data_IF_840123112922
#
_entry.id   IF_840123112922
#
_cell.length_a   1.000
_cell.length_b   1.000
_cell.length_c   1.000
_cell.angle_alpha   90.00
_cell.angle_beta   90.00
_cell.angle_gamma   90.00
#
_symmetry.space_group_name_H-M   'P 1'
#
loop_
_entity.id
_entity.type
_entity.pdbx_description
1 polymer ?
#
# COMPACT_ATOMS: atom_id res chain seq x y z
N UNK A 1 -61.49 28.28 24.00
CA UNK A 1 -60.12 28.41 24.82
C UNK A 1 -59.71 26.86 24.78
N UNK A 2 -59.18 25.96 23.88
CA UNK A 2 -59.14 24.50 23.79
C UNK A 2 -57.50 24.28 23.61
N UNK A 3 -57.37 23.51 24.91
CA UNK A 3 -55.80 23.17 25.30
C UNK A 3 -55.71 22.15 24.37
N UNK A 4 -54.67 22.38 23.26
CA UNK A 4 -53.97 21.00 21.89
C UNK A 4 -53.40 20.22 23.37
N UNK A 5 -53.38 18.90 22.99
CA UNK A 5 -52.33 18.08 23.58
C UNK A 5 -50.97 17.83 23.05
N UNK A 6 -49.88 18.21 23.72
CA UNK A 6 -48.53 18.46 23.28
C UNK A 6 -48.32 16.44 22.88
N UNK A 7 -48.45 16.27 21.67
CA UNK A 7 -47.83 14.67 21.61
C UNK A 7 -46.12 15.17 21.76
N UNK A 8 -45.98 14.17 22.86
CA UNK A 8 -44.43 13.60 23.44
C UNK A 8 -44.32 12.57 22.56
N UNK A 9 -44.91 11.63 21.31
CA UNK A 9 -45.09 10.43 20.95
C UNK A 9 -43.61 10.48 20.20
N UNK A 10 -42.83 11.26 20.09
CA UNK A 10 -41.63 10.99 18.72
C UNK A 10 -40.82 9.86 19.35
N UNK A 11 -41.41 8.62 18.95
CA UNK A 11 -40.41 7.62 19.82
C UNK A 11 -39.12 7.75 18.49
N UNK A 12 -38.15 7.87 18.95
CA UNK A 12 -36.37 7.17 18.15
C UNK A 12 -36.83 6.38 17.14
N UNK A 13 -37.38 6.73 16.03
CA UNK A 13 -36.71 5.96 15.10
C UNK A 13 -36.00 6.21 14.35
N UNK A 14 -35.05 5.02 15.36
CA UNK A 14 -33.92 5.09 15.03
C UNK A 14 -33.82 4.00 13.66
N UNK A 15 -33.25 4.57 12.23
CA UNK A 15 -33.23 3.87 11.05
C UNK A 15 -32.26 3.04 11.51
N UNK A 16 -32.51 1.67 12.28
CA UNK A 16 -32.20 0.83 12.44
C UNK A 16 -31.73 0.01 11.08
N UNK A 17 -30.61 0.68 10.41
CA UNK A 17 -30.41 -0.03 9.53
C UNK A 17 -30.12 -2.07 9.58
N UNK A 18 -30.42 -2.68 9.55
CA UNK A 18 -30.13 -4.11 9.42
C UNK A 18 -29.27 -4.74 9.80
N UNK A 19 -28.06 -4.63 10.69
CA UNK A 19 -27.22 -5.36 11.11
C UNK A 19 -26.58 -6.79 10.71
N UNK A 20 -26.38 -7.40 10.16
CA UNK A 20 -26.05 -8.39 9.62
C UNK A 20 -25.12 -8.55 11.08
N UNK A 21 -25.30 -10.40 11.38
CA UNK A 21 -24.34 -10.59 12.45
C UNK A 21 -22.74 -10.61 11.62
N UNK A 22 -21.99 -10.72 11.91
CA UNK A 22 -20.47 -10.65 11.67
C UNK A 22 -19.85 -12.34 11.27
N UNK A 23 -20.57 -13.28 11.77
CA UNK A 23 -20.16 -14.52 11.76
C UNK A 23 -21.17 -15.35 11.13
N UNK A 24 -22.34 -15.25 10.86
CA UNK A 24 -23.03 -16.05 9.72
C UNK A 24 -24.05 -15.13 8.61
N UNK A 25 -23.90 -13.76 8.83
CA UNK A 25 -24.56 -13.08 8.43
C UNK A 25 -26.57 -13.01 8.46
N UNK A 26 -26.83 -13.14 9.44
CA UNK A 26 -28.27 -13.23 9.72
C UNK A 26 -28.67 -12.16 10.37
N UNK A 27 -29.44 -11.31 10.03
CA UNK A 27 -30.06 -9.83 10.30
C UNK A 27 -30.35 -9.59 11.69
N UNK A 28 -29.65 -8.86 12.12
CA UNK A 28 -29.94 -8.74 13.87
C UNK A 28 -31.12 -7.29 14.31
N UNK A 29 -32.15 -7.47 12.90
CA UNK A 29 -33.07 -6.10 13.60
C UNK A 29 -33.97 -6.99 14.24
N UNK A 30 -34.12 -5.77 15.01
CA UNK A 30 -35.15 -6.07 15.95
C UNK A 30 -34.62 -7.23 17.35
N UNK A 31 -33.69 -7.69 17.63
CA UNK A 31 -33.04 -8.34 18.24
C UNK A 31 -32.15 -7.47 19.62
N UNK A 32 -32.86 -8.33 20.92
CA UNK A 32 -31.60 -7.60 21.97
C UNK A 32 -30.39 -6.97 21.34
N UNK A 33 -29.85 -5.89 21.65
CA UNK A 33 -28.47 -5.54 21.59
C UNK A 33 -27.50 -6.78 22.06
N UNK A 34 -28.51 -6.99 23.83
CA UNK A 34 -27.29 -7.68 24.50
C UNK A 34 -27.86 -9.49 23.87
N UNK A 35 -28.40 -9.71 23.34
CA UNK A 35 -28.66 -11.02 22.61
C UNK A 35 -27.46 -11.94 22.14
N UNK A 36 -27.69 -13.03 21.80
CA UNK A 36 -27.02 -13.69 20.78
C UNK A 36 -27.45 -13.80 19.60
N UNK A 37 -27.22 -13.89 18.42
CA UNK A 37 -27.43 -14.64 16.98
C UNK A 37 -27.87 -15.79 17.12
N UNK A 38 -29.42 -15.63 16.53
CA UNK A 38 -30.31 -16.87 17.04
C UNK A 38 -29.12 -18.38 15.98
N UNK A 39 -28.78 -18.16 14.77
CA UNK A 39 -28.08 -18.97 13.82
C UNK A 39 -26.60 -19.56 14.87
N UNK A 40 -25.91 -19.02 14.92
CA UNK A 40 -24.64 -19.20 15.45
C UNK A 40 -23.94 -18.87 16.85
N UNK A 41 -24.85 -18.27 17.55
CA UNK A 41 -24.68 -17.92 18.96
C UNK A 41 -23.93 -16.83 19.14
N UNK A 42 -23.18 -16.11 18.06
CA UNK A 42 -22.72 -14.79 18.40
C UNK A 42 -22.84 -13.55 19.25
N UNK A 43 -22.65 -13.20 20.20
CA UNK A 43 -22.95 -11.92 20.67
C UNK A 43 -23.50 -10.90 19.70
N UNK A 44 -24.52 -10.39 20.12
CA UNK A 44 -25.23 -8.98 19.19
C UNK A 44 -24.56 -7.85 18.87
N UNK A 45 -23.62 -7.90 20.30
CA UNK A 45 -22.53 -6.88 20.71
C UNK A 45 -21.62 -6.38 19.49
N UNK A 46 -21.33 -7.68 19.10
CA UNK A 46 -19.89 -7.63 18.74
C UNK A 46 -20.08 -7.98 16.99
N UNK A 47 -21.38 -7.65 16.82
CA UNK A 47 -21.78 -7.21 15.30
C UNK A 47 -22.26 -5.74 15.00
N UNK A 48 -22.94 -5.21 16.00
CA UNK A 48 -22.95 -3.56 16.21
C UNK A 48 -21.79 -3.02 16.66
N UNK A 49 -20.71 -3.35 16.99
CA UNK A 49 -19.98 -2.66 17.32
C UNK A 49 -18.84 -2.92 15.85
N UNK A 50 -19.26 -3.44 14.97
CA UNK A 50 -18.81 -2.97 13.67
C UNK A 50 -17.21 -3.51 13.57
N UNK A 51 -16.68 -3.33 12.23
CA UNK A 51 -15.05 -4.01 11.69
C UNK A 51 -14.23 -2.64 11.90
N UNK A 52 -14.68 -1.67 13.18
CA UNK A 52 -13.98 -0.63 13.05
C UNK A 52 -12.34 -0.58 13.87
N UNK A 53 -11.21 0.01 13.37
CA UNK A 53 -10.03 -0.31 13.78
C UNK A 53 -9.71 -0.06 15.04
N UNK A 54 -10.77 1.10 15.74
CA UNK A 54 -10.50 1.17 17.34
C UNK A 54 -11.09 -0.22 17.72
N UNK A 55 -11.39 -0.68 17.66
CA UNK A 55 -11.91 -2.28 18.49
C UNK A 55 -10.47 -3.41 18.12
N UNK A 56 -9.62 -3.10 17.32
CA UNK A 56 -8.88 -4.14 16.20
C UNK A 56 -7.64 -4.27 17.83
N UNK A 57 -6.96 -5.83 17.55
CA UNK A 57 -5.93 -6.13 18.82
C UNK A 57 -4.78 -4.96 18.49
N UNK A 58 -4.59 -4.54 19.58
CA UNK A 58 -3.45 -3.47 19.55
C UNK A 58 -1.79 -4.08 19.33
N UNK A 59 -1.79 -5.33 19.03
CA UNK A 59 -0.38 -5.78 18.42
C UNK A 59 -0.68 -5.74 17.45
N UNK A 60 -1.26 -6.12 16.47
CA UNK A 60 -2.05 -6.08 15.33
C UNK A 60 -2.05 -4.18 14.60
N UNK A 61 -2.62 -3.23 15.17
CA UNK A 61 -2.53 -2.12 14.96
C UNK A 61 -1.24 -1.43 15.29
N UNK A 62 0.01 -2.03 16.49
CA UNK A 62 1.28 -1.71 16.15
C UNK A 62 2.04 -2.39 14.76
N UNK A 63 2.01 -3.35 14.36
CA UNK A 63 2.33 -3.95 13.06
C UNK A 63 1.85 -2.86 12.15
N UNK A 64 0.30 -2.44 11.94
CA UNK A 64 0.51 -1.51 11.10
C UNK A 64 0.93 0.13 10.74
N UNK A 65 1.07 0.45 12.41
CA UNK A 65 1.64 1.95 12.00
C UNK A 65 3.53 1.83 12.17
N UNK A 66 3.93 0.65 12.34
CA UNK A 66 5.46 0.10 11.85
C UNK A 66 5.22 0.21 10.31
N UNK A 67 4.19 -0.33 9.69
CA UNK A 67 4.50 -0.89 8.08
C UNK A 67 4.24 0.85 7.86
N UNK A 68 3.21 1.52 8.06
CA UNK A 68 2.88 2.91 7.70
C UNK A 68 4.11 3.71 7.76
N UNK A 69 4.39 3.84 8.76
CA UNK A 69 6.08 4.74 9.13
C UNK A 69 7.50 4.12 8.28
N UNK A 70 7.38 3.07 8.12
CA UNK A 70 8.62 2.73 6.72
C UNK A 70 8.10 3.04 5.48
N UNK A 71 6.89 2.50 4.69
CA UNK A 71 5.86 2.93 3.92
C UNK A 71 6.81 4.59 3.54
N UNK A 72 5.43 5.46 4.29
CA UNK A 72 6.04 6.91 4.14
C UNK A 72 7.56 7.51 4.25
N UNK A 73 8.34 6.81 4.78
CA UNK A 73 9.81 7.71 5.26
C UNK A 73 10.42 7.14 3.74
N UNK A 74 10.11 5.98 3.15
CA UNK A 74 10.97 4.98 2.41
C UNK A 74 11.21 5.99 0.90
N UNK A 75 10.09 6.66 0.54
CA UNK A 75 9.86 7.13 -1.32
C UNK A 75 10.68 8.46 -0.77
N UNK A 76 10.79 9.31 0.58
CA UNK A 76 11.60 10.47 0.75
C UNK A 76 13.43 10.34 0.55
N UNK A 77 13.62 9.27 1.24
CA UNK A 77 14.52 8.92 0.92
C UNK A 77 15.22 8.55 -1.05
N UNK A 78 14.34 7.52 -1.24
CA UNK A 78 14.48 7.73 -2.86
C UNK A 78 14.58 8.35 -3.79
N UNK A 79 13.19 9.95 -3.37
CA UNK A 79 13.44 11.20 -4.23
C UNK A 79 14.38 11.44 -3.88
N UNK A 80 15.69 11.70 -2.90
CA UNK A 80 16.36 12.33 -1.95
C UNK A 80 17.62 11.62 -3.28
N UNK A 81 17.39 10.66 -3.33
CA UNK A 81 18.95 9.53 -3.84
C UNK A 81 18.93 9.72 -5.60
N UNK A 82 17.19 9.70 -6.34
CA UNK A 82 17.28 10.21 -7.31
C UNK A 82 17.53 11.78 -8.00
N UNK A 83 17.31 12.39 -6.97
CA UNK A 83 17.53 14.22 -7.32
C UNK A 83 19.37 14.00 -7.15
N UNK A 84 19.71 13.60 -6.28
CA UNK A 84 21.38 13.42 -6.12
C UNK A 84 22.18 12.85 -7.34
N UNK A 85 21.58 11.45 -7.59
CA UNK A 85 22.09 11.19 -9.19
C UNK A 85 21.79 12.03 -10.06
N UNK A 86 20.77 12.40 -10.62
CA UNK A 86 20.52 13.64 -11.48
C UNK A 86 21.46 14.15 -11.82
N UNK A 87 21.75 15.32 -10.39
CA UNK A 87 22.67 15.88 -10.42
C UNK A 87 24.01 15.67 -10.74
N UNK A 88 24.28 14.50 -10.46
CA UNK A 88 25.55 14.01 -10.46
C UNK A 88 25.96 13.75 -12.04
N UNK A 89 24.87 13.74 -12.67
CA UNK A 89 24.77 13.10 -14.06
C UNK A 89 24.85 14.61 -14.81
N UNK A 90 23.96 15.31 -14.64
CA UNK A 90 24.49 17.12 -15.31
C UNK A 90 25.76 17.17 -15.05
N UNK A 91 26.82 17.22 -13.93
CA UNK A 91 28.55 17.36 -14.02
C UNK A 91 28.96 16.65 -15.05
N UNK A 92 28.50 15.17 -14.36
CA UNK A 92 29.06 14.32 -15.82
C UNK A 92 28.96 14.73 -17.05
N UNK A 93 28.15 15.18 -17.71
CA UNK A 93 27.49 15.96 -18.83
C UNK A 93 28.42 17.31 -19.20
N UNK A 94 28.48 17.92 -18.38
CA UNK A 94 29.17 19.40 -18.34
C UNK A 94 30.76 19.47 -18.42
N UNK A 95 31.51 18.22 -17.66
CA UNK A 95 32.97 18.24 -17.33
C UNK A 95 33.49 16.94 -18.62
N UNK A 96 32.64 16.70 -19.35
CA UNK A 96 33.25 15.16 -20.24
C UNK A 96 33.14 15.64 -21.42
N UNK A 97 32.69 17.18 -21.78
CA UNK A 97 32.85 17.76 -23.06
C UNK A 97 33.68 19.06 -23.06
N UNK A 98 34.51 19.18 -21.65
CA UNK A 98 35.95 20.62 -21.20
C UNK A 98 36.67 19.91 -20.82
N UNK A 99 37.37 19.02 -20.40
CA UNK A 99 37.78 18.74 -19.91
C UNK A 99 38.81 16.81 -20.23
N UNK A 100 40.20 16.60 -20.20
CA UNK A 100 40.68 15.26 -19.88
C UNK A 100 40.39 14.55 -18.56
N UNK A 101 39.79 14.76 -18.18
CA UNK A 101 39.71 14.20 -16.32
C UNK A 101 39.08 12.98 -16.62
N UNK A 102 39.94 12.05 -16.29
CA UNK A 102 38.84 10.96 -15.71
C UNK A 102 37.82 10.23 -14.83
N UNK A 103 36.74 10.43 -14.97
CA UNK A 103 35.53 10.49 -14.21
C UNK A 103 35.26 8.95 -13.83
N UNK A 104 36.01 8.14 -14.08
CA UNK A 104 36.05 6.63 -13.55
C UNK A 104 34.50 6.85 -12.48
N UNK A 105 35.75 7.46 -11.37
CA UNK A 105 34.55 7.73 -9.79
C UNK A 105 33.36 7.79 -10.17
N UNK A 106 32.78 8.21 -11.08
CA UNK A 106 31.41 8.86 -10.86
C UNK A 106 30.62 7.15 -11.19
N UNK A 107 30.99 6.54 -12.11
CA UNK A 107 30.29 5.35 -11.81
C UNK A 107 30.20 4.46 -10.95
N UNK A 108 31.45 4.17 -10.15
CA UNK A 108 31.41 3.98 -8.38
C UNK A 108 30.03 4.29 -7.93
N UNK A 109 30.00 6.09 -7.45
CA UNK A 109 29.54 6.53 -6.88
C UNK A 109 27.92 6.18 -7.37
N UNK A 110 27.65 5.90 -8.57
CA UNK A 110 26.41 5.40 -9.55
C UNK A 110 26.18 4.38 -8.40
N UNK A 111 26.62 3.06 -8.79
CA UNK A 111 26.49 2.09 -8.11
C UNK A 111 26.23 1.79 -6.71
N UNK A 112 26.90 3.04 -6.16
CA UNK A 112 26.73 3.30 -4.73
C UNK A 112 25.39 3.69 -4.26
N UNK A 113 24.80 4.67 -5.21
CA UNK A 113 24.20 5.51 -5.14
C UNK A 113 22.56 4.36 -5.60
N UNK A 114 22.81 3.48 -6.26
CA UNK A 114 21.97 2.51 -6.99
C UNK A 114 21.52 1.15 -5.85
N UNK A 115 22.50 1.01 -4.92
CA UNK A 115 22.78 -0.28 -3.95
C UNK A 115 21.73 0.39 -2.78
N UNK A 116 22.17 2.15 -2.43
CA UNK A 116 21.43 2.77 -1.15
C UNK A 116 19.79 2.56 -1.73
N UNK A 117 19.46 3.11 -2.87
CA UNK A 117 18.09 3.12 -3.46
C UNK A 117 17.04 1.92 -3.40
N UNK A 118 18.13 0.72 -3.34
CA UNK A 118 17.35 -0.61 -3.58
C UNK A 118 17.30 -0.69 -2.39
N UNK A 119 18.07 -0.64 -1.12
CA UNK A 119 18.07 -0.98 0.31
C UNK A 119 16.45 0.04 0.62
N UNK A 120 16.68 1.19 0.60
CA UNK A 120 15.38 1.96 0.92
C UNK A 120 14.12 1.31 -0.12
N UNK A 121 13.92 0.68 -0.60
CA UNK A 121 12.77 0.29 -1.30
C UNK A 121 12.57 -1.13 -0.84
N UNK A 122 13.41 -2.12 -0.25
CA UNK A 122 14.05 -2.42 0.93
C UNK A 122 12.59 -2.73 1.68
N UNK A 123 13.12 -1.66 2.45
CA UNK A 123 12.28 -1.18 4.09
C UNK A 123 10.85 -0.99 3.51
N UNK A 124 10.26 0.04 2.43
CA UNK A 124 9.47 -0.02 1.94
C UNK A 124 8.88 -1.71 1.62
N UNK A 125 9.28 -2.16 0.68
CA UNK A 125 8.79 -3.85 1.01
C UNK A 125 8.74 -4.25 2.07
N UNK A 126 9.68 -4.36 3.20
CA UNK A 126 8.76 -4.85 4.66
C UNK A 126 8.01 -3.96 5.02
N UNK A 127 7.88 -2.62 5.03
CA UNK A 127 6.92 -1.88 5.17
C UNK A 127 5.49 -2.25 4.75
N UNK A 128 5.50 -2.55 3.67
CA UNK A 128 4.00 -3.31 2.53
C UNK A 128 3.95 -4.48 3.38
N UNK A 129 4.39 -5.59 3.46
CA UNK A 129 4.16 -6.96 3.96
C UNK A 129 3.62 -6.50 5.62
N UNK A 130 4.44 -5.38 6.41
CA UNK A 130 3.34 -5.21 7.63
C UNK A 130 2.57 -4.66 7.50
N UNK A 131 2.23 -3.68 6.42
CA UNK A 131 0.62 -3.11 6.64
C UNK A 131 -0.16 -3.91 6.10
N UNK A 132 0.46 -4.68 5.13
CA UNK A 132 -1.10 -5.85 4.82
C UNK A 132 -0.96 -6.90 5.67
N UNK A 133 -0.70 -7.47 6.56
CA UNK A 133 -0.18 -8.18 7.66
C UNK A 133 -2.27 -9.07 8.32
N UNK A 134 -1.90 -10.29 8.40
CA UNK A 134 -3.30 -10.40 8.39
C UNK A 134 -3.80 -10.05 9.93
N UNK A 135 -5.47 -9.35 9.51
CA UNK A 135 -5.95 -9.23 10.69
C UNK A 135 -6.20 -10.76 11.95
N UNK A 136 -5.77 -10.53 12.79
CA UNK A 136 -6.13 -12.09 13.39
C UNK A 136 -7.40 -12.31 13.53
N UNK A 137 -8.44 -11.92 13.37
CA UNK A 137 -9.77 -12.05 13.42
C UNK A 137 -10.25 -12.74 12.05
N UNK A 138 -9.99 -12.18 10.80
CA UNK A 138 -10.20 -12.51 9.43
C UNK A 138 -9.51 -13.88 9.50
N UNK A 139 -9.95 -14.96 10.05
CA UNK A 139 -9.39 -16.04 10.04
C UNK A 139 -9.72 -16.59 8.64
N UNK A 140 -10.43 -16.60 7.90
CA UNK A 140 -11.04 -16.99 6.73
C UNK A 140 -9.45 -17.05 5.61
N UNK A 141 -9.84 -17.93 4.64
CA UNK A 141 -9.19 -17.80 3.47
C UNK A 141 -9.43 -16.95 2.80
N UNK A 142 -8.33 -16.17 2.86
CA UNK A 142 -8.24 -14.86 1.48
C UNK A 142 -8.03 -15.58 0.22
N UNK A 143 -8.80 -15.00 -1.01
CA UNK A 143 -8.51 -15.77 -2.33
C UNK A 143 -7.09 -15.22 -2.72
N UNK A 144 -6.50 -16.34 -3.75
CA UNK A 144 -5.42 -16.03 -4.21
C UNK A 144 -5.09 -15.06 -4.82
N UNK A 145 -6.26 -14.11 -5.51
CA UNK A 145 -6.30 -12.90 -6.10
C UNK A 145 -6.10 -11.42 -5.25
N UNK A 146 -6.32 -11.62 -3.49
CA UNK A 146 -6.97 -10.89 -3.13
C UNK A 146 -5.49 -9.43 -3.42
N UNK A 147 -6.17 -8.12 -2.94
CA UNK A 147 -5.22 -6.89 -3.05
C UNK A 147 -3.80 -7.29 -2.23
N UNK A 148 -3.92 -7.51 -1.05
CA UNK A 148 -2.91 -8.17 0.14
C UNK A 148 -1.62 -8.74 -0.81
N UNK A 149 -2.18 -9.89 -1.60
CA UNK A 149 -1.44 -10.76 -2.13
C UNK A 149 -0.74 -10.03 -3.55
N UNK A 150 -1.34 -9.58 -4.15
CA UNK A 150 -0.90 -8.41 -5.17
C UNK A 150 0.43 -7.84 -4.39
N UNK A 151 0.13 -6.86 -3.48
CA UNK A 151 0.80 -5.76 -3.19
C UNK A 151 2.37 -6.74 -2.70
N UNK A 152 2.38 -7.76 -1.56
CA UNK A 152 3.13 -8.62 -1.68
C UNK A 152 4.27 -9.15 -2.82
N UNK A 153 3.50 -9.95 -3.34
CA UNK A 153 4.40 -10.53 -4.17
C UNK A 153 4.78 -9.16 -5.47
N UNK A 154 4.15 -8.21 -5.45
CA UNK A 154 4.24 -6.99 -6.68
C UNK A 154 5.43 -6.42 -5.74
N UNK A 155 5.88 -6.02 -4.62
CA UNK A 155 7.15 -5.47 -3.89
C UNK A 155 8.03 -6.42 -3.91
N UNK A 156 7.86 -7.71 -3.58
CA UNK A 156 9.28 -8.73 -4.00
C UNK A 156 9.57 -8.50 -4.92
N UNK A 157 8.46 -8.95 -6.27
CA UNK A 157 8.95 -8.96 -7.90
C UNK A 157 9.79 -7.53 -7.50
N UNK A 158 9.87 -5.97 -7.77
CA UNK A 158 9.96 -5.11 -7.78
C UNK A 158 11.34 -5.13 -7.76
N UNK A 159 11.63 -5.56 -6.08
CA UNK A 159 12.82 -5.61 -5.42
C UNK A 159 14.13 -6.86 -6.40
N UNK A 160 13.23 -7.71 -6.77
CA UNK A 160 14.17 -8.81 -7.41
C UNK A 160 14.32 -8.03 -8.73
N UNK A 161 13.43 -7.51 -9.62
CA UNK A 161 13.64 -6.83 -11.21
C UNK A 161 14.84 -5.93 -10.91
N UNK A 162 15.13 -4.89 -9.51
CA UNK A 162 16.05 -4.18 -9.45
C UNK A 162 17.81 -5.09 -9.44
N UNK A 163 17.35 -5.74 -8.70
CA UNK A 163 18.81 -6.71 -8.19
C UNK A 163 19.04 -7.02 -9.60
N UNK A 164 18.35 -7.44 -10.29
CA UNK A 164 18.77 -8.61 -11.36
C UNK A 164 18.79 -7.27 -12.46
N UNK A 165 18.61 -6.49 -12.77
CA UNK A 165 18.93 -5.10 -13.43
C UNK A 165 20.53 -4.66 -12.76
N UNK A 166 20.79 -4.66 -11.83
CA UNK A 166 22.28 -4.21 -11.19
C UNK A 166 22.77 -5.44 -11.35
N UNK A 167 22.86 -6.32 -11.35
CA UNK A 167 23.42 -7.74 -11.77
C UNK A 167 23.72 -7.18 -13.36
N UNK A 168 22.35 -6.96 -14.09
CA UNK A 168 23.01 -6.89 -15.44
C UNK A 168 23.68 -5.99 -15.69
N UNK A 169 23.87 -4.72 -15.00
CA UNK A 169 24.68 -3.98 -15.67
C UNK A 169 26.22 -4.13 -15.13
N UNK A 170 26.57 -4.50 -14.32
CA UNK A 170 27.54 -4.85 -13.54
C UNK A 170 28.70 -6.42 -14.65
N UNK A 171 27.63 -7.82 -15.23
CA UNK A 171 28.08 -8.57 -15.68
C UNK A 171 27.27 -8.68 -16.95
N UNK A 172 26.34 -8.12 -17.50
CA UNK A 172 25.50 -8.90 -18.87
C UNK A 172 26.66 -8.04 -19.98
N UNK A 173 27.17 -7.20 -19.97
CA UNK A 173 28.27 -6.57 -20.87
C UNK A 173 29.34 -8.04 -21.20
N UNK A 174 29.88 -8.10 -20.02
CA UNK A 174 31.37 -8.99 -19.81
C UNK A 174 30.43 -10.35 -20.61
N UNK A 175 29.87 -10.93 -19.84
CA UNK A 175 28.90 -11.85 -21.15
C UNK A 175 27.98 -12.22 -22.30
N UNK A 176 28.22 -10.62 -22.74
CA UNK A 176 27.93 -10.85 -24.42
C UNK A 176 26.47 -10.60 -24.56
N UNK A 177 25.53 -10.09 -23.57
CA UNK A 177 24.43 -9.40 -23.29
C UNK A 177 23.93 -8.51 -24.12
N UNK A 178 22.80 -8.52 -25.07
CA UNK A 178 22.83 -6.90 -25.87
C UNK A 178 22.45 -5.68 -24.73
N UNK A 179 22.81 -5.10 -25.12
CA UNK A 179 22.57 -3.73 -24.50
C UNK A 179 20.82 -3.39 -24.21
N UNK A 180 19.77 -3.63 -25.18
CA UNK A 180 18.92 -3.51 -25.38
C UNK A 180 17.84 -3.73 -24.23
N UNK A 181 18.67 -5.85 -23.24
CA UNK A 181 17.96 -6.10 -22.57
C UNK A 181 17.64 -5.28 -21.21
N UNK A 182 18.51 -4.45 -20.83
CA UNK A 182 18.79 -3.28 -19.88
C UNK A 182 17.08 -2.19 -20.05
N UNK A 183 16.87 -1.85 -21.08
CA UNK A 183 16.11 -1.23 -21.74
C UNK A 183 14.88 -1.73 -21.03
N UNK A 184 14.48 -3.31 -21.73
CA UNK A 184 13.46 -4.54 -21.13
C UNK A 184 13.43 -4.66 -19.90
N UNK A 185 14.18 -4.29 -19.17
CA UNK A 185 14.38 -4.89 -17.93
C UNK A 185 13.49 -3.71 -17.05
N UNK A 186 13.92 -2.32 -17.24
CA UNK A 186 13.49 -0.97 -16.63
C UNK A 186 12.17 -0.99 -17.06
N UNK A 187 11.69 -1.07 -18.47
CA UNK A 187 10.09 -1.41 -18.55
C UNK A 187 8.97 -2.09 -17.87
N UNK A 188 10.20 -3.60 -17.42
CA UNK A 188 9.15 -4.30 -16.70
C UNK A 188 9.18 -4.01 -15.34
N UNK A 189 10.30 -3.19 -14.77
CA UNK A 189 10.69 -2.68 -13.62
C UNK A 189 8.94 -1.88 -12.80
N UNK A 190 9.06 -0.85 -14.08
CA UNK A 190 8.20 0.41 -13.86
C UNK A 190 6.76 -0.79 -13.85
N UNK A 191 6.73 -1.12 -14.81
CA UNK A 191 5.36 -2.11 -14.40
C UNK A 191 5.02 -3.02 -13.71
N UNK A 192 5.93 -3.65 -12.82
CA UNK A 192 5.77 -4.38 -11.49
C UNK A 192 5.70 -3.01 -10.57
N UNK A 193 6.51 -2.47 -10.50
CA UNK A 193 6.27 -1.37 -9.37
C UNK A 193 4.99 -0.63 -9.46
N UNK A 194 4.75 -0.41 -10.61
CA UNK A 194 2.97 0.06 -10.83
C UNK A 194 1.77 -0.84 -10.12
N UNK A 195 1.58 -1.98 -10.03
CA UNK A 195 0.84 -2.83 -9.75
C UNK A 195 1.03 -3.33 -8.37
N UNK A 196 2.55 -2.92 -7.73
CA UNK A 196 2.92 -3.15 -6.60
C UNK A 196 2.04 -2.33 -5.90
N UNK A 197 2.88 -0.91 -6.27
CA UNK A 197 1.87 0.20 -5.35
C UNK A 197 0.61 0.23 -5.72
N UNK A 198 -0.36 0.29 -6.60
CA UNK A 198 -1.56 0.33 -6.96
C UNK A 198 -2.44 -1.22 -6.02
N UNK A 199 -1.76 -1.94 -5.77
CA UNK A 199 -2.13 -2.94 -4.38
C UNK A 199 -2.23 -2.34 -3.26
N UNK A 200 -0.71 -1.76 -2.83
CA UNK A 200 -0.62 -1.17 -1.66
C UNK A 200 -1.90 -0.28 -1.87
N UNK A 201 -2.20 0.62 -2.79
CA UNK A 201 -3.00 1.92 -2.23
C UNK A 201 -4.56 1.32 -2.15
N UNK A 202 -4.35 0.66 -2.57
CA UNK A 202 -6.27 0.16 -2.82
C UNK A 202 -6.61 -1.01 -1.33
N UNK A 203 -5.35 -1.66 -0.66
CA UNK A 203 -5.42 -2.16 0.08
C UNK A 203 -5.83 -0.82 1.80
N UNK A 204 -4.49 -0.06 1.70
CA UNK A 204 -4.65 0.80 2.12
C UNK A 204 -6.15 1.62 2.20
N UNK A 205 -7.08 2.44 0.50
CA UNK A 205 -8.17 2.70 1.21
C UNK A 205 -9.42 1.66 1.76
N UNK A 206 -8.99 0.40 1.54
CA UNK A 206 -10.17 -0.81 2.18
C UNK A 206 -9.93 -0.99 3.49
N UNK A 207 -8.28 -0.44 4.09
CA UNK A 207 -8.58 -0.31 5.59
C UNK A 207 -8.80 1.06 6.11
N UNK A 208 -8.90 2.18 5.55
CA UNK A 208 -8.96 3.28 5.90
C UNK A 208 -10.63 3.33 5.64
N UNK A 209 -11.16 2.63 5.68
CA UNK A 209 -12.75 2.65 5.58
C UNK A 209 -13.19 1.90 6.44
N UNK A 210 -12.36 1.37 7.57
CA UNK A 210 -12.67 0.67 8.64
C UNK A 210 -12.48 1.75 9.81
N UNK A 211 -12.12 2.97 9.32
CA UNK A 211 -12.11 4.20 10.57
C UNK A 211 -13.58 5.39 10.44
N UNK A 212 -13.62 6.04 10.82
CA UNK A 212 -15.04 6.94 11.18
C UNK A 212 -14.90 7.83 10.23
N UNK A 213 -13.67 7.85 9.56
CA UNK A 213 -13.51 8.76 8.48
C UNK A 213 -13.31 8.04 7.04
N UNK A 214 -14.48 8.14 6.65
CA UNK A 214 -14.76 7.66 5.39
C UNK A 214 -13.60 8.04 4.19
N UNK A 215 -13.55 9.26 3.85
CA UNK A 215 -12.77 10.02 3.36
C UNK A 215 -11.44 9.99 3.23
N UNK A 216 -10.95 9.39 3.71
CA UNK A 216 -10.08 8.38 3.67
C UNK A 216 -9.28 7.60 2.67
N UNK A 217 -10.83 6.73 2.70
CA UNK A 217 -10.80 5.69 2.00
C UNK A 217 -10.98 6.12 0.37
N UNK A 218 -11.75 6.78 0.33
CA UNK A 218 -12.13 7.70 -1.44
C UNK A 218 -10.76 8.09 -1.65
N UNK A 219 -10.06 9.02 -0.99
CA UNK A 219 -8.31 9.48 -1.34
C UNK A 219 -7.88 8.85 -1.71
N UNK A 220 -7.62 7.47 -0.73
CA UNK A 220 -6.37 6.35 -1.59
C UNK A 220 -6.68 5.53 -2.88
N UNK A 221 -8.40 5.64 -2.75
CA UNK A 221 -8.76 4.95 -4.37
C UNK A 221 -8.79 5.97 -5.66
N UNK A 222 -9.27 7.13 -5.60
CA UNK A 222 -8.58 8.32 -6.46
C UNK A 222 -6.90 8.44 -6.79
N UNK A 223 -6.45 8.54 -5.46
CA UNK A 223 -4.82 8.02 -5.60
C UNK A 223 -4.40 7.30 -6.35
N UNK A 224 -4.64 5.64 -5.90
CA UNK A 224 -4.73 4.92 -6.78
C UNK A 224 -5.03 4.41 -8.21
N UNK A 225 -5.75 5.24 -8.64
CA UNK A 225 -6.56 5.39 -9.85
C UNK A 225 -5.84 6.04 -10.90
N UNK A 226 -5.12 7.32 -10.25
CA UNK A 226 -4.44 8.44 -11.03
C UNK A 226 -2.94 7.63 -11.28
N UNK A 227 -2.37 6.94 -10.15
CA UNK A 227 -0.96 6.38 -10.46
C UNK A 227 -1.31 5.56 -11.42
N UNK A 228 -2.25 4.83 -11.69
CA UNK A 228 -2.40 3.23 -12.59
C UNK A 228 -1.88 3.93 -13.80
N UNK A 229 -2.71 5.19 -14.16
CA UNK A 229 -2.31 5.90 -15.63
C UNK A 229 -1.24 6.94 -15.82
N UNK A 230 -0.59 7.52 -14.50
CA UNK A 230 0.40 8.38 -14.73
C UNK A 230 1.73 7.89 -14.46
N UNK A 231 1.92 6.66 -13.89
CA UNK A 231 3.68 6.42 -13.42
C UNK A 231 3.74 5.30 -14.85
N UNK A 232 3.18 5.10 -15.42
CA UNK A 232 3.66 4.19 -16.65
C UNK A 232 4.07 5.64 -17.46
N UNK A 233 3.40 6.57 -18.02
CA UNK A 233 3.77 8.03 -18.69
C UNK A 233 4.48 8.70 -18.19
N UNK A 234 5.28 8.66 -16.68
CA UNK A 234 6.18 9.47 -16.61
C UNK A 234 7.40 8.69 -16.42
N UNK A 235 7.30 7.32 -16.59
CA UNK A 235 8.65 6.64 -16.32
C UNK A 235 9.22 5.86 -17.31
N UNK A 236 8.46 5.91 -18.58
CA UNK A 236 8.78 5.65 -19.77
C UNK A 236 9.47 6.73 -20.93
#
# INVERSE_FOLDING_TARGET
MMEQPVNTGETAQGSGMAVPCVSCGYSLKGLDESGVCPECGTAIEKSLTGDALVHADARWLRTLYLGQTMIAQGPIVIVMLLTLGIALMIVRLAVAGRTSVNLAWLDDVYTILEWLRTASLLIVAIGCMLITAQDPRDREREPLWSMRTIARWGMIATVGVIIGRIGYREFGPAIGVPQMTYGVIAIIEVAVMTVAVVGVLRWIGRLARRTPTTSLGTQADEAANYITWALPLILL
#
